data_IF_459708839462
#
_entry.id   IF_459708839462
#
_cell.length_a   1.000
_cell.length_b   1.000
_cell.length_c   1.000
_cell.angle_alpha   90.00
_cell.angle_beta   90.00
_cell.angle_gamma   90.00
#
_symmetry.space_group_name_H-M   'P 1'
#
loop_
_entity.id
_entity.type
_entity.pdbx_description
1 polymer ?
#
# COMPACT_ATOMS: atom_id res chain seq x y z
N UNK A 1 19.71 -17.43 -13.25
CA UNK A 1 18.77 -18.04 -12.02
C UNK A 1 17.61 -18.37 -12.08
N UNK A 2 17.26 -19.35 -10.98
CA UNK A 2 15.92 -19.81 -11.16
C UNK A 2 15.03 -18.99 -9.84
N UNK A 3 15.39 -18.55 -9.18
CA UNK A 3 14.97 -17.83 -7.58
C UNK A 3 14.28 -16.62 -8.00
N UNK A 4 13.29 -17.16 -6.71
CA UNK A 4 11.79 -16.18 -7.06
C UNK A 4 12.63 -14.78 -6.32
N UNK A 5 12.57 -13.26 -7.39
CA UNK A 5 12.70 -12.44 -6.66
C UNK A 5 11.07 -11.31 -5.93
N UNK A 6 11.40 -10.92 -4.76
CA UNK A 6 10.19 -10.34 -4.24
C UNK A 6 10.40 -8.75 -4.29
N UNK A 7 9.74 -7.97 -5.27
CA UNK A 7 10.03 -6.85 -5.50
C UNK A 7 8.69 -5.74 -4.61
N UNK A 8 8.92 -4.68 -3.33
CA UNK A 8 8.14 -4.65 -2.58
C UNK A 8 8.10 -2.81 -2.97
N UNK A 9 7.06 -2.28 -3.46
CA UNK A 9 7.20 -0.92 -3.86
C UNK A 9 6.56 0.05 -2.90
N UNK A 10 6.67 0.99 -1.62
CA UNK A 10 5.91 1.73 -0.84
C UNK A 10 5.42 3.02 -1.46
N UNK A 11 4.69 3.69 -1.37
CA UNK A 11 3.86 4.72 -1.87
C UNK A 11 4.44 5.29 -3.30
N UNK A 12 4.30 4.52 -4.27
CA UNK A 12 4.87 4.49 -6.16
C UNK A 12 4.09 5.69 -6.09
N UNK A 13 3.18 6.69 -5.63
CA UNK A 13 2.56 7.88 -6.71
C UNK A 13 4.31 8.93 -5.89
N UNK A 14 4.56 8.33 -5.31
CA UNK A 14 6.26 9.74 -5.07
C UNK A 14 7.26 8.72 -6.18
N UNK A 15 6.94 8.11 -7.36
CA UNK A 15 8.16 7.95 -8.01
C UNK A 15 7.41 8.49 -9.10
N UNK A 16 8.13 9.15 -10.01
CA UNK A 16 7.92 10.09 -11.79
C UNK A 16 7.37 8.11 -12.51
N UNK A 17 6.58 8.35 -13.26
CA UNK A 17 6.42 7.55 -14.42
C UNK A 17 6.74 6.18 -13.81
N UNK A 18 5.99 6.03 -12.73
CA UNK A 18 6.25 4.70 -11.51
C UNK A 18 5.44 3.43 -12.64
N UNK A 19 4.69 3.99 -13.71
CA UNK A 19 3.98 2.75 -14.10
C UNK A 19 4.67 1.95 -15.51
N UNK A 20 5.56 2.83 -15.79
CA UNK A 20 6.89 2.38 -16.97
C UNK A 20 7.45 1.40 -16.41
N UNK A 21 7.63 1.67 -15.12
CA UNK A 21 8.89 1.06 -14.35
C UNK A 21 7.33 -0.88 -13.58
N UNK A 22 6.33 -0.76 -13.37
CA UNK A 22 5.81 -1.50 -12.67
C UNK A 22 5.93 -2.58 -14.11
N UNK A 23 5.17 -1.84 -15.40
CA UNK A 23 5.61 -2.30 -16.73
C UNK A 23 6.21 -3.34 -16.72
N UNK A 24 7.73 -2.87 -16.75
CA UNK A 24 9.01 -3.72 -17.12
C UNK A 24 8.88 -4.85 -16.06
N UNK A 25 8.72 -5.00 -14.69
CA UNK A 25 8.79 -5.76 -13.76
C UNK A 25 7.83 -6.76 -13.88
N UNK A 26 6.95 -6.35 -14.77
CA UNK A 26 5.45 -7.79 -14.69
C UNK A 26 6.09 -8.56 -15.22
N UNK A 27 7.09 -8.36 -16.48
CA UNK A 27 7.79 -9.63 -17.46
C UNK A 27 8.76 -10.47 -17.19
N UNK A 28 9.01 -10.07 -15.81
CA UNK A 28 10.20 -10.72 -15.38
C UNK A 28 9.22 -12.02 -14.43
N UNK A 29 9.52 -13.27 -15.58
CA UNK A 29 9.00 -14.72 -15.11
C UNK A 29 8.82 -15.01 -14.04
N UNK A 30 10.29 -14.94 -12.60
CA UNK A 30 10.23 -15.15 -11.62
C UNK A 30 10.61 -14.09 -10.88
N UNK A 31 9.48 -12.91 -10.44
CA UNK A 31 9.41 -11.82 -9.94
C UNK A 31 8.28 -11.45 -9.87
N UNK A 32 7.46 -11.64 -7.98
CA UNK A 32 6.86 -10.99 -7.39
C UNK A 32 6.51 -10.05 -6.84
N UNK A 33 5.26 -9.19 -7.35
CA UNK A 33 5.52 -7.55 -7.24
C UNK A 33 4.18 -7.09 -6.16
N UNK A 34 4.80 -6.61 -5.24
CA UNK A 34 4.26 -5.98 -4.07
C UNK A 34 3.86 -4.76 -4.41
N UNK A 35 2.88 -3.39 -4.19
CA UNK A 35 2.68 -2.14 -4.34
C UNK A 35 1.90 -1.88 -3.20
N UNK A 36 1.75 -0.41 -2.53
CA UNK A 36 1.16 0.18 -2.06
C UNK A 36 1.27 1.52 -1.95
N UNK A 37 0.26 2.42 -1.93
CA UNK A 37 -0.08 3.66 -1.98
C UNK A 37 -1.50 4.21 -1.33
N UNK A 38 -1.43 5.72 -0.87
CA UNK A 38 -2.34 5.77 -0.18
C UNK A 38 -3.47 6.63 -0.56
N UNK A 39 -3.75 6.31 -2.07
CA UNK A 39 -5.04 6.41 -3.01
C UNK A 39 -4.53 6.20 -4.31
N UNK A 40 -3.94 5.12 -4.87
CA UNK A 40 -3.31 4.19 -5.99
C UNK A 40 -4.88 3.78 -6.70
N UNK A 41 -5.85 5.03 -6.75
CA UNK A 41 -7.06 5.20 -7.45
C UNK A 41 -6.71 5.33 -9.08
N UNK A 42 -5.15 5.47 -9.01
CA UNK A 42 -4.87 6.36 -10.30
C UNK A 42 -3.97 5.08 -10.72
N UNK A 43 -3.86 4.13 -10.56
CA UNK A 43 -3.43 2.95 -10.94
C UNK A 43 -3.60 3.26 -12.86
N UNK A 44 -3.06 3.13 -13.68
CA UNK A 44 -3.46 3.46 -14.67
C UNK A 44 -4.48 2.02 -15.19
N UNK A 45 -5.46 1.87 -15.92
CA UNK A 45 -6.50 0.98 -16.26
C UNK A 45 -5.51 0.01 -17.26
N UNK A 46 -4.72 -0.02 -17.56
CA UNK A 46 -3.49 -0.75 -18.61
C UNK A 46 -2.74 -1.52 -17.09
N UNK A 47 -2.43 -0.90 -16.42
CA UNK A 47 -1.53 -1.84 -15.20
C UNK A 47 -2.34 -2.75 -14.62
N UNK A 48 -3.75 -2.44 -14.15
CA UNK A 48 -4.57 -3.29 -13.63
C UNK A 48 -5.75 -4.42 -14.28
N UNK A 49 -5.43 -4.14 -16.16
CA UNK A 49 -5.65 -4.87 -16.86
C UNK A 49 -4.98 -6.11 -17.07
N UNK A 50 -3.76 -5.69 -16.57
CA UNK A 50 -2.22 -6.89 -17.18
C UNK A 50 -2.62 -7.61 -15.50
N UNK A 51 -2.69 -6.82 -14.49
CA UNK A 51 -2.75 -7.47 -13.37
C UNK A 51 -3.83 -8.16 -13.44
N UNK A 52 -5.41 -7.89 -13.87
CA UNK A 52 -6.37 -8.79 -13.33
C UNK A 52 -6.22 -10.27 -13.81
N UNK A 53 -5.42 -10.78 -14.09
CA UNK A 53 -5.08 -12.30 -14.26
C UNK A 53 -3.73 -12.92 -13.08
N UNK A 54 -3.23 -12.14 -12.79
CA UNK A 54 -2.15 -12.37 -11.58
C UNK A 54 -2.00 -11.52 -10.46
N UNK A 55 -3.20 -10.75 -10.06
CA UNK A 55 -2.79 -9.97 -8.99
C UNK A 55 -4.25 -9.20 -8.53
N UNK A 56 -4.35 -9.52 -7.17
CA UNK A 56 -5.15 -9.21 -5.97
C UNK A 56 -5.63 -7.27 -5.41
N UNK A 57 -6.53 -7.19 -6.10
CA UNK A 57 -6.01 -5.51 -5.45
C UNK A 57 -7.22 -5.88 -4.07
N UNK A 58 -5.96 -5.30 -3.21
CA UNK A 58 -6.70 -4.79 -1.82
C UNK A 58 -6.57 -3.43 -1.31
N UNK A 59 -7.73 -3.10 -1.27
CA UNK A 59 -8.47 -1.79 -0.50
C UNK A 59 -8.07 -1.66 0.89
N UNK A 60 -7.30 -0.65 1.27
CA UNK A 60 -7.65 -0.59 3.04
C UNK A 60 -8.03 0.56 3.01
N UNK A 61 -8.64 0.90 4.32
CA UNK A 61 -9.25 1.30 4.73
C UNK A 61 -8.93 1.99 6.10
N UNK A 62 -8.98 3.18 6.31
CA UNK A 62 -8.24 3.61 7.80
C UNK A 62 -8.68 2.56 8.71
N UNK A 63 -8.25 2.45 10.12
CA UNK A 63 -8.48 1.85 11.01
C UNK A 63 -9.50 2.41 12.01
N UNK A 64 -10.84 1.68 12.33
CA UNK A 64 -11.75 1.99 13.68
C UNK A 64 -10.95 2.36 14.53
N UNK A 65 -11.12 3.35 15.33
CA UNK A 65 -10.96 3.88 17.08
C UNK A 65 -10.88 2.26 17.28
N UNK A 66 -12.00 1.33 17.79
CA UNK A 66 -11.92 -0.49 17.88
C UNK A 66 -10.56 -0.75 17.86
N UNK A 67 -10.45 -0.83 15.91
CA UNK A 67 -9.16 -1.54 15.86
C UNK A 67 -7.34 -1.23 16.32
N UNK A 68 -7.75 0.46 16.39
CA UNK A 68 -6.50 0.64 16.97
C UNK A 68 -6.28 0.19 18.37
N UNK A 69 -7.34 0.24 19.30
CA UNK A 69 -7.03 0.31 20.61
C UNK A 69 -7.02 -1.44 20.72
N UNK A 70 -7.57 -1.97 19.81
CA UNK A 70 -7.07 -3.58 19.66
C UNK A 70 -5.56 -4.11 19.93
N UNK A 71 -4.82 -3.20 18.70
CA UNK A 71 -3.56 -3.56 18.81
C UNK A 71 -2.83 -2.33 19.77
N UNK A 72 -3.08 -1.33 20.18
CA UNK A 72 -2.24 -0.52 21.57
C UNK A 72 -2.54 -1.72 22.94
N UNK A 73 -0.92 -0.69 23.22
CA UNK A 73 -1.43 -1.36 24.54
C UNK A 73 -1.33 -0.59 25.64
N UNK A 74 -2.12 0.44 25.85
CA UNK A 74 -2.46 1.34 26.87
C UNK A 74 -3.75 1.58 26.98
N UNK A 75 -4.34 2.47 27.86
CA UNK A 75 -5.78 2.37 28.52
C UNK A 75 -6.30 3.43 27.13
N UNK A 76 -7.76 3.40 27.45
CA UNK A 76 -8.45 3.97 26.21
C UNK A 76 -8.52 5.96 26.15
N UNK A 77 -8.08 6.36 27.64
CA UNK A 77 -7.98 7.42 27.21
C UNK A 77 -5.89 8.26 26.59
N UNK A 78 -4.91 7.49 27.08
CA UNK A 78 -4.29 7.20 25.95
C UNK A 78 -4.15 6.90 24.59
N UNK A 79 -5.08 5.81 24.66
CA UNK A 79 -5.25 5.54 23.12
C UNK A 79 -6.21 6.74 22.62
N UNK A 80 -6.79 7.39 23.00
CA UNK A 80 -7.64 8.92 22.36
C UNK A 80 -6.59 9.80 21.88
N UNK A 81 -5.67 10.36 23.06
CA UNK A 81 -4.76 11.43 23.07
C UNK A 81 -3.60 11.12 21.77
N UNK A 82 -3.45 9.79 21.43
CA UNK A 82 -2.30 9.29 20.81
C UNK A 82 -2.95 9.28 19.19
N UNK A 83 -4.51 8.52 18.84
CA UNK A 83 -5.14 8.35 18.03
C UNK A 83 -4.83 9.90 17.68
N UNK A 84 -5.58 10.93 18.02
CA UNK A 84 -6.18 12.35 17.72
C UNK A 84 -4.53 12.94 17.25
N UNK A 85 -3.52 12.65 18.22
CA UNK A 85 -2.14 13.52 17.60
C UNK A 85 -1.71 12.74 16.37
N UNK A 86 -2.12 11.33 15.58
CA UNK A 86 -1.05 10.87 14.43
C UNK A 86 -2.18 11.96 13.22
N UNK A 87 -3.61 11.67 13.54
CA UNK A 87 -4.37 12.47 12.77
C UNK A 87 -4.51 13.89 12.83
N UNK A 88 -4.05 14.98 13.56
CA UNK A 88 -3.84 16.04 13.14
C UNK A 88 -2.59 16.52 12.70
N UNK A 89 -1.33 15.60 12.94
CA UNK A 89 -0.33 15.48 12.50
C UNK A 89 0.08 15.42 10.96
N UNK A 90 -0.85 14.80 10.06
CA UNK A 90 -1.33 14.25 9.26
C UNK A 90 -2.12 15.56 8.30
N UNK A 91 -2.33 16.65 9.04
CA UNK A 91 -3.32 17.66 8.39
C UNK A 91 -2.58 19.07 8.35
N UNK A 92 -1.25 18.80 8.75
CA UNK A 92 -0.15 20.02 9.12
C UNK A 92 1.08 20.15 8.13
#
# INVERSE_FOLDING_TARGET
>A
DDEMYYILLDEVQLVREFEDVLNSFLYIGNADIYVTGINAKFLSKDIITEFRGRGDQVHLFPLSFSEFMRAFSGDKREGWFFSEMIMTSRTS
#
